data_IF_664590404921
#
_entry.id   IF_664590404921
#
_cell.length_a   1.000
_cell.length_b   1.000
_cell.length_c   1.000
_cell.angle_alpha   90.00
_cell.angle_beta   90.00
_cell.angle_gamma   90.00
#
_symmetry.space_group_name_H-M   'P 1'
#
loop_
_entity.id
_entity.type
_entity.pdbx_description
1 polymer ?
#
# COMPACT_ATOMS: atom_id res chain seq x y z
N UNK A 1 -4.46 -2.41 15.57
CA UNK A 1 -4.48 -2.53 14.37
C UNK A 1 -4.39 -4.08 13.89
N UNK A 2 -4.70 -4.44 13.58
CA UNK A 2 -4.63 -6.15 12.86
C UNK A 2 -3.28 -6.04 11.60
N UNK A 3 -2.17 -6.54 12.12
CA UNK A 3 -1.13 -6.21 10.57
C UNK A 3 -1.74 -7.03 9.57
N UNK A 4 -1.47 -6.53 8.41
CA UNK A 4 -1.62 -7.67 6.79
C UNK A 4 -0.41 -8.06 6.51
N UNK A 5 -0.47 -8.97 5.84
CA UNK A 5 0.68 -9.47 5.33
C UNK A 5 0.85 -9.52 3.89
N UNK A 6 1.23 -8.40 3.28
CA UNK A 6 0.62 -7.70 2.02
C UNK A 6 1.28 -8.54 0.80
N UNK A 7 2.66 -9.58 1.31
CA UNK A 7 2.77 -10.50 0.01
C UNK A 7 2.14 -11.49 0.01
N UNK A 8 1.87 -12.21 1.04
CA UNK A 8 0.63 -13.13 1.18
C UNK A 8 -0.11 -13.61 0.74
N UNK A 9 -0.54 -11.65 1.20
CA UNK A 9 -2.01 -11.35 0.00
C UNK A 9 -1.90 -11.10 -1.35
N UNK A 10 -0.87 -10.71 -2.37
CA UNK A 10 -0.46 -10.80 -3.64
C UNK A 10 -0.25 -11.94 -4.04
N UNK A 11 0.71 -13.06 -3.21
CA UNK A 11 0.70 -14.50 -3.99
C UNK A 11 -0.90 -15.02 -4.08
N UNK A 12 -1.45 -14.91 -3.01
CA UNK A 12 -3.13 -15.76 -2.70
C UNK A 12 -3.75 -15.38 -4.14
N UNK A 13 -3.89 -13.93 -4.30
CA UNK A 13 -4.61 -13.57 -4.99
C UNK A 13 -3.85 -13.70 -6.48
N UNK A 14 -3.13 -13.52 -6.90
CA UNK A 14 -2.12 -13.58 -8.12
C UNK A 14 -2.73 -15.23 -8.57
N UNK A 15 -2.34 -16.16 -7.62
CA UNK A 15 -2.70 -17.55 -7.35
C UNK A 15 -3.86 -17.99 -7.89
N UNK A 16 -5.05 -16.83 -7.41
CA UNK A 16 -6.43 -17.22 -7.83
C UNK A 16 -6.95 -16.38 -9.16
N UNK A 17 -6.12 -15.55 -9.57
CA UNK A 17 -6.41 -15.05 -10.74
C UNK A 17 -5.77 -16.01 -11.93
N UNK A 18 -4.42 -16.91 -11.66
CA UNK A 18 -4.30 -17.24 -12.62
C UNK A 18 -5.14 -18.82 -12.47
N UNK A 19 -5.55 -19.35 -11.55
CA UNK A 19 -6.70 -20.79 -11.47
C UNK A 19 -7.61 -19.98 -12.77
N UNK A 20 -8.28 -18.93 -12.21
CA UNK A 20 -9.31 -18.10 -12.47
C UNK A 20 -8.74 -18.08 -14.62
N UNK A 21 -7.65 -17.88 -15.04
CA UNK A 21 -7.22 -17.80 -15.99
C UNK A 21 -7.36 -18.85 -17.17
N UNK A 22 -6.62 -19.56 -15.98
CA UNK A 22 -6.90 -21.29 -16.49
C UNK A 22 -8.03 -21.76 -16.96
N UNK A 23 -9.18 -21.57 -16.19
CA UNK A 23 -10.82 -21.86 -16.65
C UNK A 23 -11.63 -21.80 -17.41
N UNK A 24 -10.77 -20.48 -18.25
CA UNK A 24 -11.26 -19.34 -19.49
C UNK A 24 -10.57 -20.96 -20.69
N UNK A 25 -9.81 -21.40 -20.56
CA UNK A 25 -9.72 -22.45 -21.54
C UNK A 25 -10.67 -23.20 -22.05
N UNK A 26 -12.11 -23.38 -20.84
CA UNK A 26 -12.97 -24.74 -21.73
C UNK A 26 -14.46 -23.79 -21.25
N UNK A 27 -14.57 -22.35 -20.22
CA UNK A 27 -15.38 -21.75 -20.96
C UNK A 27 -15.28 -20.25 -20.83
N UNK A 28 -15.19 -19.90 -22.30
CA UNK A 28 -14.42 -18.01 -22.37
C UNK A 28 -15.93 -17.05 -21.89
N UNK A 29 -15.24 -16.46 -21.03
CA UNK A 29 -15.94 -15.21 -20.58
C UNK A 29 -15.02 -14.18 -20.81
N UNK A 30 -15.47 -13.14 -21.84
CA UNK A 30 -14.24 -11.66 -21.95
C UNK A 30 -14.46 -10.75 -20.97
N UNK A 31 -15.19 -10.80 -19.98
CA UNK A 31 -15.64 -10.34 -18.52
C UNK A 31 -14.56 -10.57 -17.42
N UNK A 32 -14.43 -11.48 -17.32
CA UNK A 32 -14.18 -12.34 -16.13
C UNK A 32 -12.13 -11.88 -16.66
N UNK A 33 -12.06 -12.18 -18.27
CA UNK A 33 -10.57 -12.10 -18.82
C UNK A 33 -10.38 -10.96 -18.77
N UNK A 34 -10.95 -9.75 -18.87
CA UNK A 34 -10.93 -8.54 -18.74
C UNK A 34 -10.38 -7.85 -17.74
N UNK A 35 -10.62 -8.31 -16.37
CA UNK A 35 -10.97 -8.26 -15.04
C UNK A 35 -9.16 -8.74 -14.66
N UNK A 36 -9.53 -10.03 -14.88
CA UNK A 36 -7.77 -10.75 -14.74
C UNK A 36 -6.64 -9.94 -15.44
N UNK A 37 -6.91 -9.32 -16.43
CA UNK A 37 -5.68 -8.90 -17.43
C UNK A 37 -5.55 -7.54 -17.08
N UNK A 38 -6.61 -6.58 -16.44
CA UNK A 38 -6.28 -5.33 -15.70
C UNK A 38 -5.83 -5.56 -14.83
N UNK A 39 -6.39 -6.79 -13.55
CA UNK A 39 -5.52 -6.95 -12.16
C UNK A 39 -3.61 -7.51 -12.55
N UNK A 40 -3.12 -8.45 -13.41
CA UNK A 40 -2.01 -8.57 -13.34
C UNK A 40 -1.43 -7.44 -14.76
N UNK A 41 -1.78 -6.44 -14.79
CA UNK A 41 -1.29 -5.44 -15.57
C UNK A 41 -0.81 -4.39 -14.59
N UNK A 42 -1.39 -4.92 -13.05
CA UNK A 42 -1.02 -4.09 -12.25
C UNK A 42 0.76 -4.05 -12.30
N UNK A 43 1.68 -5.11 -12.68
CA UNK A 43 2.90 -6.04 -12.66
C UNK A 43 3.47 -5.56 -13.84
N UNK A 44 4.94 -5.25 -13.26
CA UNK A 44 5.50 -5.21 -15.02
C UNK A 44 5.38 -6.46 -16.05
N UNK A 45 5.07 -5.75 -17.23
CA UNK A 45 4.25 -7.01 -18.04
C UNK A 45 5.17 -8.27 -18.88
N UNK A 46 6.37 -7.60 -19.12
CA UNK A 46 7.92 -7.78 -19.78
C UNK A 46 8.19 -9.73 -19.28
N UNK A 47 7.28 -10.11 -17.75
CA UNK A 47 7.98 -11.44 -17.09
C UNK A 47 5.99 -11.92 -16.88
N UNK A 48 5.44 -11.57 -17.66
CA UNK A 48 4.25 -12.12 -17.13
C UNK A 48 3.61 -13.07 -18.24
N UNK A 49 3.84 -14.20 -18.61
CA UNK A 49 3.79 -15.28 -19.68
C UNK A 49 2.15 -15.62 -19.78
N UNK A 50 1.81 -15.50 -18.62
CA UNK A 50 0.14 -16.11 -18.33
C UNK A 50 -0.93 -14.76 -18.92
N UNK A 51 -0.28 -13.47 -18.97
CA UNK A 51 -0.95 -12.34 -18.93
C UNK A 51 -0.73 -11.86 -20.41
N UNK A 52 0.29 -12.37 -20.74
CA UNK A 52 0.80 -12.38 -22.55
C UNK A 52 -0.19 -13.47 -23.29
N UNK A 53 -0.09 -14.79 -22.61
CA UNK A 53 -1.47 -15.87 -23.44
C UNK A 53 -2.88 -15.00 -23.61
N UNK A 54 -3.36 -14.93 -22.27
CA UNK A 54 -4.66 -14.18 -22.10
C UNK A 54 -5.13 -12.88 -23.36
N UNK A 55 -3.87 -11.94 -22.99
CA UNK A 55 -4.04 -10.62 -24.14
C UNK A 55 -3.86 -11.28 -25.37
N UNK A 56 -3.66 -12.33 -25.70
CA UNK A 56 -3.18 -12.93 -27.38
C UNK A 56 -4.53 -13.37 -27.77
N UNK A 57 -5.27 -14.06 -26.56
CA UNK A 57 -6.73 -14.69 -26.15
C UNK A 57 -7.79 -13.87 -26.92
N UNK A 58 -7.91 -12.70 -25.74
CA UNK A 58 -8.80 -11.54 -26.00
C UNK A 58 -8.58 -10.88 -27.49
N UNK A 59 -7.71 -10.50 -27.87
CA UNK A 59 -7.05 -10.24 -29.03
C UNK A 59 -7.67 -11.06 -30.47
N UNK A 60 -7.37 -12.25 -29.89
CA UNK A 60 -8.22 -13.07 -31.15
C UNK A 60 -9.72 -13.55 -31.04
N UNK A 61 -10.50 -13.06 -29.69
CA UNK A 61 -11.86 -13.28 -29.80
C UNK A 61 -12.63 -11.72 -30.32
N UNK A 62 -11.67 -10.88 -30.07
CA UNK A 62 -11.91 -9.45 -30.80
C UNK A 62 -12.31 -9.65 -32.16
N UNK A 63 -11.67 -10.67 -33.09
CA UNK A 63 -11.32 -10.61 -34.65
C UNK A 63 -11.82 -11.72 -34.91
N UNK A 64 -12.70 -13.07 -34.16
CA UNK A 64 -13.09 -14.19 -34.66
C UNK A 64 -14.78 -13.92 -34.31
N UNK A 65 -15.19 -13.89 -33.30
CA UNK A 65 -16.34 -13.38 -33.16
C UNK A 65 -17.29 -12.49 -33.80
N UNK A 66 -18.03 -12.78 -34.41
CA UNK A 66 -19.06 -12.58 -35.49
C UNK A 66 -20.59 -11.65 -35.04
N UNK A 67 -20.56 -11.92 -33.41
CA UNK A 67 -21.79 -11.14 -32.85
C UNK A 67 -21.14 -9.94 -31.68
N UNK A 68 -19.64 -9.57 -32.39
CA UNK A 68 -18.80 -8.73 -31.21
C UNK A 68 -19.58 -7.55 -30.70
N UNK A 69 -20.13 -6.84 -31.60
CA UNK A 69 -20.57 -5.63 -31.15
C UNK A 69 -22.28 -6.08 -31.14
N UNK A 70 -23.03 -6.85 -31.45
CA UNK A 70 -24.32 -7.27 -30.73
C UNK A 70 -24.60 -7.47 -28.93
N UNK A 71 -23.44 -7.79 -29.13
CA UNK A 71 -23.81 -8.35 -27.41
C UNK A 71 -23.23 -7.28 -26.64
N UNK A 72 -24.08 -6.27 -25.63
CA UNK A 72 -24.15 -4.66 -24.83
C UNK A 72 -22.85 -5.80 -24.22
N UNK A 73 -23.18 -6.22 -23.39
CA UNK A 73 -21.76 -6.75 -22.21
C UNK A 73 -20.63 -7.00 -22.91
N UNK A 74 -20.22 -7.26 -23.86
CA UNK A 74 -18.94 -7.44 -24.61
C UNK A 74 -18.40 -5.87 -24.28
N UNK A 75 -18.85 -4.10 -24.69
CA UNK A 75 -18.25 -3.23 -25.06
C UNK A 75 -17.59 -2.97 -23.43
N UNK A 76 -17.36 -3.41 -22.17
CA UNK A 76 -16.65 -3.18 -21.43
C UNK A 76 -15.21 -4.06 -21.78
N UNK A 77 -15.31 -5.27 -21.98
CA UNK A 77 -14.09 -6.14 -22.25
C UNK A 77 -13.52 -5.98 -23.80
N UNK A 78 -14.10 -5.04 -24.55
CA UNK A 78 -13.87 -4.79 -25.71
C UNK A 78 -12.64 -3.42 -25.16
N UNK A 79 -13.32 -2.63 -24.28
CA UNK A 79 -12.26 -1.45 -23.98
C UNK A 79 -11.12 -1.72 -23.10
N UNK A 80 -11.93 -2.52 -22.59
CA UNK A 80 -10.28 -3.10 -21.93
C UNK A 80 -9.33 -3.70 -22.58
N UNK A 81 -9.71 -4.24 -23.51
CA UNK A 81 -8.52 -4.91 -24.34
C UNK A 81 -7.53 -3.63 -25.36
N UNK A 82 -8.40 -2.36 -26.04
CA UNK A 82 -7.94 -1.72 -26.39
C UNK A 82 -6.92 -0.78 -25.41
N UNK A 83 -7.31 -0.86 -23.79
CA UNK A 83 -6.52 -0.25 -22.98
C UNK A 83 -5.38 -1.00 -22.99
N UNK A 84 -5.37 -2.46 -22.69
CA UNK A 84 -4.30 -3.27 -22.68
C UNK A 84 -3.18 -2.90 -23.93
N UNK A 85 -3.35 -2.88 -24.91
CA UNK A 85 -3.19 -2.74 -26.06
C UNK A 85 -2.04 -1.54 -26.28
N UNK A 86 -2.68 0.12 -25.96
CA UNK A 86 -2.08 0.89 -25.69
C UNK A 86 -1.10 0.98 -24.40
N UNK A 87 -1.35 -0.22 -23.29
CA UNK A 87 -0.53 -0.02 -22.45
C UNK A 87 0.60 -0.61 -22.52
N UNK A 88 0.72 -1.93 -23.65
CA UNK A 88 1.75 -2.54 -24.12
C UNK A 88 2.28 -1.60 -25.47
N UNK A 89 2.11 -0.49 -25.56
CA UNK A 89 2.69 0.28 -26.90
C UNK A 89 2.54 -0.30 -27.85
N UNK A 90 1.84 -0.93 -27.96
CA UNK A 90 0.55 -1.28 -29.46
C UNK A 90 -0.48 -0.21 -29.81
N UNK A 91 -0.02 -0.23 -31.24
CA UNK A 91 -0.78 0.88 -31.77
C UNK A 91 -2.47 0.36 -31.64
N UNK A 92 -3.17 1.45 -31.07
CA UNK A 92 -4.50 1.17 -31.21
C UNK A 92 -5.57 1.31 -32.77
N UNK A 93 -6.50 0.39 -32.66
CA UNK A 93 -7.03 0.24 -33.16
C UNK A 93 -7.84 1.13 -33.70
N UNK A 94 -7.72 1.89 -34.88
CA UNK A 94 -8.76 3.51 -34.55
C UNK A 94 -10.20 2.74 -35.04
N UNK A 95 -10.34 2.16 -36.11
CA UNK A 95 -11.40 1.61 -36.35
C UNK A 95 -12.46 1.04 -35.43
N UNK A 96 -11.79 0.30 -34.22
CA UNK A 96 -12.55 -0.38 -32.98
C UNK A 96 -12.61 0.53 -32.21
N UNK A 97 -12.04 1.76 -31.88
CA UNK A 97 -12.48 3.24 -30.77
C UNK A 97 -13.55 3.57 -31.27
N UNK A 98 -13.47 4.08 -32.94
CA UNK A 98 -15.30 4.33 -33.44
C UNK A 98 -16.09 3.79 -33.07
N UNK A 99 -15.99 2.23 -33.55
CA UNK A 99 -17.25 1.53 -33.64
C UNK A 99 -17.66 1.54 -31.95
N UNK A 100 -16.78 1.34 -30.90
CA UNK A 100 -17.06 0.85 -29.82
C UNK A 100 -18.09 2.87 -29.15
N UNK A 101 -17.29 3.74 -29.86
CA UNK A 101 -17.64 4.92 -29.44
C UNK A 101 -19.15 5.16 -30.06
N UNK A 102 -19.73 4.51 -31.10
CA UNK A 102 -20.65 4.61 -31.51
C UNK A 102 -21.60 3.67 -30.80
N UNK A 103 -21.28 2.71 -30.40
CA UNK A 103 -22.38 1.40 -29.70
C UNK A 103 -22.63 2.38 -28.74
N UNK A 104 -21.40 2.86 -27.64
CA UNK A 104 -21.47 3.95 -26.48
C UNK A 104 -22.59 4.88 -26.60
N UNK A 105 -22.61 5.72 -27.65
CA UNK A 105 -23.50 6.50 -27.58
C UNK A 105 -24.96 6.05 -27.66
N UNK A 106 -25.43 4.87 -27.89
CA UNK A 106 -26.66 4.00 -28.57
C UNK A 106 -26.90 3.77 -27.55
N UNK A 107 -25.85 3.24 -26.27
CA UNK A 107 -27.00 2.90 -24.99
C UNK A 107 -27.52 4.04 -23.97
N UNK A 108 -28.65 3.61 -23.80
CA UNK A 108 -29.40 4.33 -22.65
C UNK A 108 -29.36 3.90 -21.10
N UNK A 109 -29.08 4.66 -20.09
CA UNK A 109 -29.01 4.04 -19.16
C UNK A 109 -30.34 2.91 -18.16
N UNK A 110 -31.84 4.00 -18.46
CA UNK A 110 -32.60 3.18 -18.23
C UNK A 110 -32.98 2.27 -18.82
N UNK A 111 -32.18 1.76 -19.73
CA UNK A 111 -32.64 -0.13 -20.37
C UNK A 111 -31.84 -0.74 -18.96
N UNK A 112 -32.84 -1.92 -18.79
CA UNK A 112 -32.48 -2.76 -17.69
C UNK A 112 -31.62 -3.60 -17.77
N UNK A 113 -31.29 -4.03 -19.33
CA UNK A 113 -29.67 -4.69 -19.45
C UNK A 113 -28.66 -3.61 -19.86
N UNK A 114 -28.97 -2.60 -20.28
CA UNK A 114 -27.71 -1.73 -20.09
C UNK A 114 -26.55 -2.32 -19.47
N UNK A 115 -25.33 -2.22 -20.19
CA UNK A 115 -23.90 -2.07 -19.46
C UNK A 115 -23.91 -1.06 -18.37
N UNK A 116 -24.38 0.43 -19.01
CA UNK A 116 -24.21 1.81 -18.24
C UNK A 116 -24.75 1.79 -16.88
N UNK A 117 -25.85 0.72 -16.13
CA UNK A 117 -25.63 0.26 -14.95
C UNK A 117 -24.66 -0.31 -14.44
N UNK A 118 -23.98 -1.05 -15.08
CA UNK A 118 -23.12 -1.69 -14.20
C UNK A 118 -21.68 -0.97 -14.13
N UNK A 119 -21.82 -0.16 -13.07
CA UNK A 119 -19.98 0.47 -12.38
C UNK A 119 -19.11 -0.44 -13.29
N UNK A 120 -19.09 -1.79 -12.88
CA UNK A 120 -17.86 -2.68 -13.74
C UNK A 120 -17.76 -2.25 -15.38
N UNK A 121 -18.52 -2.19 -15.76
CA UNK A 121 -18.41 -2.32 -17.06
C UNK A 121 -18.30 -0.55 -17.57
N UNK A 122 -18.89 0.27 -16.81
CA UNK A 122 -18.80 1.35 -17.10
C UNK A 122 -17.00 1.77 -16.75
N UNK A 123 -16.60 1.24 -16.08
CA UNK A 123 -15.28 1.57 -15.46
C UNK A 123 -14.10 0.89 -16.45
N UNK A 124 -14.27 -0.38 -17.20
CA UNK A 124 -13.86 -0.61 -18.31
C UNK A 124 -13.96 0.27 -19.49
N UNK A 125 -14.74 0.88 -19.67
CA UNK A 125 -15.59 1.50 -20.82
C UNK A 125 -14.44 2.67 -20.71
N UNK A 126 -14.52 3.24 -19.53
CA UNK A 126 -14.04 4.26 -19.30
C UNK A 126 -12.40 4.63 -19.71
N UNK A 127 -11.19 2.84 -19.30
CA UNK A 127 -10.52 2.86 -19.52
C UNK A 127 -10.19 2.68 -21.28
N UNK A 128 -11.11 2.02 -22.02
CA UNK A 128 -10.38 2.16 -23.29
C UNK A 128 -10.74 3.59 -24.27
N UNK A 129 -12.16 4.48 -23.89
CA UNK A 129 -12.33 5.19 -24.60
C UNK A 129 -11.70 6.90 -24.05
N UNK A 130 -10.62 6.41 -22.93
CA UNK A 130 -9.71 7.72 -22.72
C UNK A 130 -9.60 8.72 -23.80
N UNK A 131 -9.10 8.10 -25.27
CA UNK A 131 -8.75 8.30 -26.09
C UNK A 131 -9.62 8.83 -27.44
N UNK A 132 -10.72 8.27 -27.35
CA UNK A 132 -12.20 8.16 -27.82
C UNK A 132 -12.96 9.35 -28.46
N UNK A 133 -14.25 9.00 -29.24
CA UNK A 133 -14.61 10.15 -29.50
C UNK A 133 -15.30 11.24 -28.01
N UNK A 134 -15.31 12.32 -28.19
CA UNK A 134 -15.70 13.61 -27.48
C UNK A 134 -17.10 13.20 -27.22
N UNK A 135 -18.04 12.74 -28.06
CA UNK A 135 -19.16 12.53 -27.45
C UNK A 135 -19.49 11.10 -27.03
N UNK A 136 -18.87 10.38 -26.84
CA UNK A 136 -19.15 8.90 -26.55
C UNK A 136 -18.24 9.49 -25.10
N UNK A 137 -17.26 9.83 -24.43
CA UNK A 137 -16.87 10.62 -23.69
C UNK A 137 -17.65 11.50 -22.15
N UNK A 138 -18.66 12.27 -23.64
CA UNK A 138 -19.67 13.10 -22.78
C UNK A 138 -20.61 12.57 -22.04
N UNK A 139 -20.91 11.54 -23.00
CA UNK A 139 -22.29 10.36 -22.99
C UNK A 139 -21.37 9.85 -21.46
N UNK A 140 -20.74 8.52 -21.23
CA UNK A 140 -20.15 8.09 -20.09
C UNK A 140 -20.20 9.01 -19.16
N UNK A 141 -19.72 10.27 -19.02
CA UNK A 141 -19.21 11.00 -18.12
C UNK A 141 -20.65 11.62 -17.81
N UNK A 142 -21.68 12.11 -18.27
CA UNK A 142 -23.09 12.32 -17.93
C UNK A 142 -23.72 11.35 -17.09
N UNK A 143 -23.58 10.13 -17.70
CA UNK A 143 -24.18 8.60 -16.88
C UNK A 143 -23.33 8.48 -15.62
N UNK A 144 -21.95 8.75 -15.49
CA UNK A 144 -21.24 8.43 -14.14
C UNK A 144 -21.70 9.56 -13.50
N UNK A 145 -21.70 10.73 -14.18
CA UNK A 145 -22.74 11.58 -12.55
C UNK A 145 -23.60 11.35 -12.15
N UNK A 146 -24.96 10.90 -12.58
CA UNK A 146 -25.77 10.97 -12.46
C UNK A 146 -25.93 9.73 -11.40
N UNK A 147 -24.89 8.57 -11.86
CA UNK A 147 -24.90 7.59 -10.40
C UNK A 147 -24.13 7.63 -9.45
N UNK A 148 -23.40 8.62 -9.61
CA UNK A 148 -22.51 9.12 -8.60
C UNK A 148 -23.71 8.93 -7.45
N UNK A 149 -24.85 9.50 -7.38
CA UNK A 149 -26.05 10.07 -6.33
C UNK A 149 -26.93 8.48 -5.94
N UNK A 150 -26.21 7.21 -6.30
CA UNK A 150 -27.11 6.44 -6.39
C UNK A 150 -26.28 5.36 -5.84
N UNK A 151 -26.89 4.08 -5.13
CA UNK A 151 -26.85 2.87 -4.93
C UNK A 151 -25.63 3.05 -3.82
N UNK A 152 -25.16 1.72 -3.05
CA UNK A 152 -23.93 1.53 -2.26
C UNK A 152 -22.87 2.20 -2.58
N UNK A 153 -21.94 2.40 -1.98
CA UNK A 153 -20.65 3.08 -1.72
C UNK A 153 -19.39 2.71 -2.88
N UNK A 154 -19.62 1.16 -2.93
CA UNK A 154 -18.98 0.66 -3.86
C UNK A 154 -18.73 1.24 -5.20
N UNK A 155 -20.07 1.42 -5.42
CA UNK A 155 -20.91 1.66 -6.82
C UNK A 155 -20.71 2.94 -7.16
N UNK A 156 -21.00 3.75 -6.25
CA UNK A 156 -20.43 5.49 -6.68
C UNK A 156 -19.11 5.42 -6.28
N UNK A 157 -18.01 4.79 -5.99
CA UNK A 157 -16.57 4.86 -5.90
C UNK A 157 -16.68 4.70 -7.44
N UNK A 158 -16.94 3.03 -8.05
CA UNK A 158 -16.43 2.74 -9.50
C UNK A 158 -16.98 4.18 -10.34
N UNK A 159 -18.12 4.72 -10.51
CA UNK A 159 -18.42 5.25 -11.25
C UNK A 159 -17.67 6.51 -10.82
N UNK A 160 -17.24 7.38 -10.37
CA UNK A 160 -16.27 7.98 -9.56
C UNK A 160 -14.69 7.85 -10.32
N UNK A 161 -14.29 6.75 -10.44
CA UNK A 161 -12.97 5.98 -10.94
C UNK A 161 -12.98 6.54 -12.44
N UNK A 162 -13.95 5.86 -13.07
CA UNK A 162 -14.50 5.99 -14.26
C UNK A 162 -14.87 7.57 -14.90
N UNK A 163 -15.21 8.17 -14.36
CA UNK A 163 -14.30 10.11 -14.49
C UNK A 163 -13.05 10.08 -14.14
N UNK A 164 -12.12 9.82 -13.52
CA UNK A 164 -10.99 9.94 -13.20
C UNK A 164 -10.34 9.22 -14.16
N UNK A 165 -10.40 8.69 -14.87
CA UNK A 165 -10.31 7.91 -15.92
C UNK A 165 -10.34 8.72 -17.48
N UNK A 166 -11.82 9.63 -17.48
CA UNK A 166 -12.14 10.19 -18.44
C UNK A 166 -11.46 12.00 -18.22
N UNK A 167 -11.11 12.24 -17.38
CA UNK A 167 -9.69 12.89 -17.05
C UNK A 167 -10.83 14.39 -15.86
N UNK A 168 -11.96 13.84 -15.00
CA UNK A 168 -12.06 14.60 -14.74
C UNK A 168 -11.71 14.87 -13.30
N UNK A 169 -11.58 16.15 -12.60
CA UNK A 169 -10.94 16.04 -10.91
C UNK A 169 -12.11 15.32 -10.20
N UNK A 170 -12.24 13.98 -10.05
CA UNK A 170 -13.36 13.69 -8.86
C UNK A 170 -12.68 13.14 -7.41
N UNK A 171 -13.00 13.21 -6.41
CA UNK A 171 -12.85 13.09 -5.08
C UNK A 171 -13.30 12.12 -4.73
N UNK A 172 -13.11 10.65 -4.05
CA UNK A 172 -13.23 9.57 -3.27
C UNK A 172 -14.87 10.04 -3.13
N UNK A 173 -15.78 9.67 -3.00
CA UNK A 173 -17.11 9.77 -2.53
C UNK A 173 -17.35 9.22 -0.83
N UNK A 174 -17.78 10.25 -0.74
CA UNK A 174 -17.45 10.18 1.15
C UNK A 174 -18.81 8.97 1.42
N UNK A 175 -18.78 7.86 2.75
CA UNK A 175 -19.77 7.24 2.86
C UNK A 175 -19.19 6.39 3.67
N UNK A 176 -19.84 5.59 4.91
CA UNK A 176 -19.45 4.00 5.48
C UNK A 176 -19.47 3.10 4.73
N UNK A 177 -18.61 2.51 5.00
CA UNK A 177 -18.45 1.01 3.96
C UNK A 177 -19.44 0.40 4.60
N UNK A 178 -20.51 -0.71 3.99
CA UNK A 178 -21.10 -1.41 4.74
C UNK A 178 -21.03 -3.19 4.32
N UNK A 179 -19.90 -3.21 3.48
CA UNK A 179 -19.80 -4.22 3.23
C UNK A 179 -17.73 -5.08 2.72
N UNK A 180 -17.57 -6.21 2.69
CA UNK A 180 -16.53 -6.42 1.95
C UNK A 180 -15.87 -5.04 0.96
N UNK A 181 -16.98 -5.33 -0.20
CA UNK A 181 -16.50 -4.82 -1.43
C UNK A 181 -16.26 -3.38 -1.23
N UNK A 182 -17.10 -2.68 -0.14
CA UNK A 182 -16.97 -1.31 -0.30
C UNK A 182 -15.66 -1.42 0.36
N UNK A 183 -15.08 -1.48 1.43
CA UNK A 183 -13.67 -1.52 2.14
C UNK A 183 -12.73 -2.03 0.88
N UNK A 184 -12.41 -3.08 0.14
CA UNK A 184 -11.15 -3.08 -1.19
C UNK A 184 -11.81 -2.10 -1.58
N UNK A 185 -12.60 -1.73 -2.31
CA UNK A 185 -12.79 -0.55 -3.66
C UNK A 185 -12.58 0.94 -3.05
N UNK A 186 -12.74 0.91 -2.04
CA UNK A 186 -11.65 2.54 -0.92
C UNK A 186 -10.48 2.52 -0.86
N UNK A 187 -9.91 1.21 -0.24
CA UNK A 187 -8.31 0.89 -0.30
C UNK A 187 -7.74 0.44 -2.23
N UNK A 188 -8.58 0.21 -2.94
CA UNK A 188 -7.93 0.32 -4.41
C UNK A 188 -8.28 1.87 -4.43
N UNK A 189 -9.03 2.86 -4.56
CA UNK A 189 -8.84 4.26 -4.83
C UNK A 189 -8.21 4.97 -4.17
N UNK A 190 -7.77 4.55 -2.72
CA UNK A 190 -6.74 5.16 -1.98
C UNK A 190 -5.29 5.42 -2.67
N UNK A 191 -5.36 3.81 -2.94
CA UNK A 191 -3.48 3.17 -3.63
C UNK A 191 -3.62 3.70 -5.03
N UNK A 192 -4.74 3.93 -6.15
CA UNK A 192 -4.70 3.82 -7.70
C UNK A 192 -4.51 5.25 -7.59
N UNK A 193 -5.17 6.09 -6.83
CA UNK A 193 -5.14 7.39 -6.88
C UNK A 193 -4.57 8.46 -6.15
N UNK A 194 -3.62 7.86 -5.29
CA UNK A 194 -2.80 8.71 -4.31
C UNK A 194 -3.38 9.68 -3.14
N UNK A 195 -4.42 9.41 -2.89
CA UNK A 195 -5.14 10.03 -2.23
C UNK A 195 -4.58 10.24 -0.21
N UNK A 196 -4.42 10.56 0.13
CA UNK A 196 -4.00 11.21 1.37
C UNK A 196 -4.95 10.51 2.82
N UNK A 197 -5.61 9.40 2.45
CA UNK A 197 -6.06 8.86 3.14
C UNK A 197 -6.43 7.17 2.86
N UNK A 198 -4.89 6.11 2.71
CA UNK A 198 -4.02 4.82 2.61
C UNK A 198 -4.46 4.36 3.99
N UNK A 199 -3.67 5.25 4.65
CA UNK A 199 -3.34 4.78 6.46
C UNK A 199 -5.00 3.92 6.85
N UNK A 200 -5.67 5.17 6.97
CA UNK A 200 -7.15 4.71 7.47
C UNK A 200 -8.18 3.81 6.47
N UNK A 201 -7.79 3.85 5.12
CA UNK A 201 -8.25 2.92 4.28
C UNK A 201 -7.84 1.28 4.65
N UNK A 202 -6.46 1.09 5.17
CA UNK A 202 -5.64 -0.25 4.83
C UNK A 202 -5.92 -0.86 6.64
N UNK A 203 -5.96 0.10 7.64
CA UNK A 203 -6.54 0.37 8.39
C UNK A 203 -8.00 -0.44 8.80
N UNK A 204 -9.03 -0.20 7.67
CA UNK A 204 -10.31 -0.55 7.59
C UNK A 204 -10.05 -2.05 7.15
N UNK A 205 -9.61 -2.34 6.29
CA UNK A 205 -9.29 -3.45 5.29
C UNK A 205 -8.71 -4.41 6.70
N UNK A 206 -7.82 -4.17 7.44
CA UNK A 206 -7.30 -4.88 8.26
C UNK A 206 -8.62 -5.61 9.51
N UNK A 207 -9.43 -4.83 9.83
CA UNK A 207 -10.46 -4.98 10.38
C UNK A 207 -11.39 -6.48 9.88
N UNK A 208 -11.49 -6.78 8.79
CA UNK A 208 -12.24 -7.17 7.47
C UNK A 208 -11.40 -8.57 6.91
N UNK A 209 -10.06 -8.56 6.94
CA UNK A 209 -9.45 -9.23 6.34
C UNK A 209 -9.85 -11.21 6.77
N UNK A 210 -10.09 -11.07 8.03
CA UNK A 210 -10.15 -12.69 8.16
C UNK A 210 -11.41 -12.95 7.72
N UNK A 211 -12.54 -12.42 7.29
CA UNK A 211 -13.82 -12.48 6.57
C UNK A 211 -13.28 -12.94 5.09
N UNK A 212 -12.26 -12.73 4.72
CA UNK A 212 -12.03 -12.98 3.42
C UNK A 212 -11.45 -14.28 2.59
N UNK A 213 -11.96 -15.51 2.02
CA UNK A 213 -11.48 -16.20 1.75
C UNK A 213 -9.93 -16.47 0.56
N UNK A 214 -9.15 -16.24 1.10
CA UNK A 214 -7.70 -16.91 0.07
C UNK A 214 -7.55 -17.79 -0.49
N UNK A 215 -8.57 -18.74 0.24
CA UNK A 215 -8.20 -20.09 -0.74
C UNK A 215 -10.01 -20.27 -0.72
N UNK A 216 -10.58 -20.40 -1.61
CA UNK A 216 -11.95 -20.73 -1.96
C UNK A 216 -12.63 -22.27 -1.85
N UNK A 217 -11.18 -23.03 -2.11
CA UNK A 217 -11.62 -24.24 -1.51
C UNK A 217 -11.72 -24.55 -0.56
N UNK A 218 -11.03 -23.95 0.42
CA UNK A 218 -11.28 -24.05 1.64
C UNK A 218 -11.92 -23.13 2.77
N UNK A 219 -12.44 -22.60 2.02
CA UNK A 219 -13.34 -21.13 2.66
C UNK A 219 -14.17 -21.97 4.10
N UNK A 220 -13.84 -21.21 4.59
CA UNK A 220 -14.81 -21.57 6.38
C UNK A 220 -16.58 -20.74 5.86
N UNK A 221 -17.39 -20.92 6.69
CA UNK A 221 -18.60 -20.22 6.36
C UNK A 221 -18.94 -19.24 6.90
N UNK A 222 -18.03 -18.29 7.46
CA UNK A 222 -17.76 -16.80 8.10
C UNK A 222 -16.83 -16.54 6.79
N UNK A 223 -16.18 -16.94 5.71
CA UNK A 223 -15.81 -16.27 4.31
C UNK A 223 -16.17 -16.47 3.56
N UNK A 224 -16.18 -14.31 2.82
CA UNK A 224 -16.89 -14.77 1.97
C UNK A 224 -15.62 -14.64 0.72
N UNK A 225 -16.21 -15.30 -0.14
CA UNK A 225 -15.21 -15.52 -1.63
C UNK A 225 -16.07 -13.93 -2.29
N UNK A 226 -14.77 -13.77 -2.88
CA UNK A 226 -13.93 -12.56 -3.78
C UNK A 226 -14.63 -12.72 -5.23
N UNK A 227 -15.56 -11.41 -5.56
CA UNK A 227 -15.65 -11.38 -7.13
C UNK A 227 -14.86 -10.95 -8.02
N UNK A 228 -14.74 -11.29 -9.28
CA UNK A 228 -13.35 -11.12 -9.47
C UNK A 228 -12.96 -10.09 -9.94
N UNK A 229 -13.96 -9.04 -9.68
CA UNK A 229 -13.52 -7.64 -9.74
C UNK A 229 -12.78 -7.07 -8.47
N UNK A 230 -13.71 -7.64 -7.53
CA UNK A 230 -13.04 -7.82 -6.13
C UNK A 230 -11.51 -8.14 -6.18
N UNK A 231 -11.70 -9.35 -6.50
CA UNK A 231 -9.75 -9.61 -6.82
C UNK A 231 -8.58 -8.56 -7.16
N UNK A 232 -9.37 -8.05 -8.40
CA UNK A 232 -8.62 -7.41 -9.43
C UNK A 232 -8.88 -5.89 -8.87
N UNK A 233 -8.99 -5.34 -7.86
CA UNK A 233 -9.00 -4.24 -7.38
C UNK A 233 -8.22 -4.06 -6.48
N UNK A 234 -8.71 -5.41 -5.69
CA UNK A 234 -7.48 -5.78 -4.03
C UNK A 234 -6.14 -5.86 -4.80
N UNK A 235 -5.66 -6.71 -5.85
CA UNK A 235 -4.55 -7.17 -6.14
C UNK A 235 -3.83 -5.84 -6.81
N UNK A 236 -4.26 -4.87 -7.94
CA UNK A 236 -3.85 -4.15 -7.67
C UNK A 236 -2.82 -2.82 -6.51
N UNK A 237 -4.08 -3.08 -5.65
CA UNK A 237 -3.80 -2.16 -4.48
C UNK A 237 -2.71 -2.49 -4.05
N UNK A 238 -2.56 -4.04 -3.11
CA UNK A 238 -2.06 -4.45 -2.84
C UNK A 238 0.03 -5.04 -3.80
N UNK A 239 -0.40 -4.63 -4.62
CA UNK A 239 0.58 -4.52 -5.59
C UNK A 239 0.87 -3.06 -5.49
N UNK A 240 0.47 -1.89 -5.10
CA UNK A 240 0.76 -0.47 -5.17
C UNK A 240 1.36 -0.55 -3.92
N UNK A 241 0.64 -0.80 -2.42
CA UNK A 241 1.63 -0.93 -1.41
C UNK A 241 2.72 -1.35 -1.29
N UNK A 242 2.90 -2.84 -2.32
CA UNK A 242 3.72 -3.15 -2.15
C UNK A 242 5.45 -2.87 -2.79
N UNK A 243 5.09 -1.48 -3.36
CA UNK A 243 6.10 -1.21 -4.61
C UNK A 243 6.38 0.25 -3.67
N UNK A 244 5.21 0.59 -2.47
CA UNK A 244 5.45 2.44 -2.43
C UNK A 244 4.19 2.14 -1.09
N UNK A 245 5.19 1.58 -0.34
CA UNK A 245 4.73 1.05 1.40
C UNK A 245 3.78 2.52 1.91
N UNK A 246 2.76 2.72 2.42
CA UNK A 246 2.59 3.94 3.38
C UNK A 246 3.26 4.11 4.48
N UNK A 247 4.06 5.08 4.71
CA UNK A 247 5.15 5.01 5.92
C UNK A 247 3.87 4.85 7.02
N UNK A 248 3.00 5.60 7.56
CA UNK A 248 2.22 5.72 8.86
C UNK A 248 1.97 4.10 8.82
N UNK A 249 1.76 3.42 8.09
CA UNK A 249 1.73 1.91 8.15
C UNK A 249 2.43 1.28 8.41
N UNK A 250 3.62 1.50 7.75
CA UNK A 250 4.87 1.05 8.49
C UNK A 250 5.43 1.31 9.23
N UNK A 251 5.31 2.52 10.19
CA UNK A 251 5.43 2.97 11.25
C UNK A 251 4.34 1.68 12.79
N UNK A 252 3.41 1.67 12.01
CA UNK A 252 2.11 0.50 12.87
C UNK A 252 3.18 -0.94 12.57
N UNK A 253 3.54 -1.17 11.84
CA UNK A 253 3.89 -2.41 11.82
C UNK A 253 5.84 -3.00 12.29
N UNK A 254 6.31 -1.95 12.19
CA UNK A 254 7.93 -1.88 12.72
C UNK A 254 7.09 -2.48 14.12
N UNK A 255 7.91 -2.95 14.64
CA UNK A 255 8.10 -3.92 16.40
C UNK A 255 8.92 -2.72 17.11
N UNK A 256 8.57 -1.36 16.86
CA UNK A 256 9.50 -0.39 17.75
C UNK A 256 8.91 -0.20 19.24
N UNK A 257 10.45 -0.14 19.83
CA UNK A 257 10.61 -0.51 21.00
C UNK A 257 8.78 0.96 21.63
N UNK A 258 8.22 0.02 22.84
CA UNK A 258 7.12 0.76 23.02
C UNK A 258 6.99 2.22 23.89
N UNK A 259 8.03 2.24 24.44
CA UNK A 259 8.34 4.09 24.72
C UNK A 259 8.39 4.81 23.50
N UNK A 260 8.72 4.91 22.62
CA UNK A 260 9.42 4.93 21.43
C UNK A 260 8.03 5.57 20.67
N UNK A 261 7.11 4.27 20.43
CA UNK A 261 6.01 4.32 19.48
C UNK A 261 4.85 5.41 20.34
N UNK A 262 5.44 5.03 21.83
CA UNK A 262 4.05 6.00 22.41
C UNK A 262 4.66 7.37 21.96
N UNK A 263 5.64 7.90 22.14
CA UNK A 263 6.21 9.23 22.20
C UNK A 263 5.77 9.81 21.06
N UNK A 264 6.37 8.90 19.91
CA UNK A 264 6.60 8.94 18.63
C UNK A 264 5.48 9.66 17.66
N UNK A 265 4.35 8.85 17.84
CA UNK A 265 3.18 8.17 17.37
C UNK A 265 2.46 9.56 16.73
N UNK A 266 1.82 10.47 17.16
CA UNK A 266 1.36 11.77 16.97
C UNK A 266 2.33 12.79 15.97
N UNK A 267 3.59 12.96 16.32
CA UNK A 267 4.24 13.28 15.65
C UNK A 267 4.65 13.05 13.93
N UNK A 268 5.11 11.28 14.33
CA UNK A 268 4.81 10.72 13.04
C UNK A 268 3.66 10.56 11.70
N UNK A 269 2.18 10.69 12.54
CA UNK A 269 1.42 10.85 12.00
C UNK A 269 0.81 12.44 11.33
N UNK A 270 1.04 13.22 12.22
CA UNK A 270 1.43 14.74 11.82
C UNK A 270 1.91 15.23 10.88
N UNK A 271 3.30 14.59 10.39
CA UNK A 271 4.06 14.74 9.20
C UNK A 271 5.53 15.40 10.47
N UNK A 272 5.49 15.51 11.93
CA UNK A 272 6.69 15.99 12.22
C UNK A 272 7.51 15.16 12.67
N UNK A 273 8.31 14.38 11.69
CA UNK A 273 9.31 13.61 11.72
C UNK A 273 10.58 14.03 12.48
N UNK A 274 11.07 14.81 12.45
CA UNK A 274 11.89 15.94 13.58
C UNK A 274 11.82 15.65 14.86
N UNK A 275 10.48 15.98 15.30
CA UNK A 275 10.25 15.75 16.50
C UNK A 275 10.13 14.63 17.38
N UNK A 276 9.60 13.51 16.55
CA UNK A 276 9.43 12.35 16.86
C UNK A 276 10.63 11.82 16.90
N UNK A 277 11.99 11.73 16.20
CA UNK A 277 13.16 11.62 16.74
C UNK A 277 13.46 12.09 17.49
N UNK A 278 13.38 13.47 18.17
CA UNK A 278 13.92 13.68 18.80
C UNK A 278 13.58 13.62 20.43
N UNK A 279 12.03 13.73 20.76
CA UNK A 279 11.71 12.78 21.73
C UNK A 279 11.89 11.33 21.58
N UNK A 280 12.76 10.47 20.91
CA UNK A 280 13.03 9.26 20.89
C UNK A 280 14.29 9.49 21.31
N UNK A 281 14.94 10.36 20.80
CA UNK A 281 16.58 10.49 21.66
C UNK A 281 16.79 10.76 22.94
N UNK A 282 15.56 11.89 23.34
CA UNK A 282 15.60 12.22 24.82
C UNK A 282 14.56 11.11 25.63
N UNK A 283 14.13 9.48 25.50
CA UNK A 283 14.16 8.43 26.06
C UNK A 283 14.99 7.84 25.76
N UNK A 284 15.82 7.75 24.96
CA UNK A 284 17.05 6.74 24.56
C UNK A 284 18.17 7.17 26.29
N UNK A 285 18.36 8.52 26.11
CA UNK A 285 19.16 9.31 27.29
C UNK A 285 18.70 8.86 28.75
N UNK A 286 17.16 9.02 28.65
CA UNK A 286 16.51 8.90 30.03
C UNK A 286 16.77 7.65 30.88
N UNK A 287 16.49 6.42 29.69
CA UNK A 287 16.92 5.66 29.85
C UNK A 287 18.11 4.62 30.16
N UNK A 288 19.00 5.36 29.90
CA UNK A 288 20.25 5.39 30.14
C UNK A 288 20.92 5.65 31.57
N UNK A 289 20.33 6.60 31.70
CA UNK A 289 20.35 6.92 33.02
C UNK A 289 19.16 6.18 33.95
N UNK A 290 18.35 6.27 34.24
CA UNK A 290 17.88 5.66 34.54
C UNK A 290 18.08 3.92 34.88
N UNK A 291 18.99 3.21 34.36
CA UNK A 291 19.60 2.25 33.87
C UNK A 291 20.83 2.18 34.87
N UNK A 292 21.67 3.20 34.77
CA UNK A 292 22.99 3.46 35.12
C UNK A 292 23.56 4.52 36.57
N UNK A 293 21.84 4.95 36.94
CA UNK A 293 21.38 6.14 38.02
C UNK A 293 22.68 7.19 38.08
N UNK A 294 23.59 7.66 36.68
CA UNK A 294 24.34 8.69 36.19
C UNK A 294 23.57 10.10 35.72
N UNK A 295 23.16 11.01 35.97
CA UNK A 295 22.55 11.93 35.11
C UNK A 295 22.87 13.20 35.33
N UNK A 296 24.86 12.69 35.60
CA UNK A 296 25.19 14.32 35.70
C UNK A 296 26.25 14.61 34.59
N UNK A 297 26.30 13.55 33.48
CA UNK A 297 26.88 14.09 32.09
C UNK A 297 25.67 13.81 31.12
N UNK A 298 27.03 15.19 30.14
CA UNK A 298 25.98 14.91 28.24
C UNK A 298 26.05 13.46 27.92
N UNK A 299 25.32 13.64 27.02
CA UNK A 299 24.78 12.23 26.69
C UNK A 299 25.58 11.26 25.61
N UNK A 300 26.80 12.11 25.21
CA UNK A 300 27.79 11.48 24.54
C UNK A 300 28.97 10.63 25.28
N UNK A 301 29.22 11.60 26.76
CA UNK A 301 29.81 11.33 27.93
C UNK A 301 29.48 10.44 28.73
N UNK A 302 28.09 10.41 28.59
CA UNK A 302 27.00 9.04 29.77
C UNK A 302 27.72 8.56 28.81
N UNK A 303 27.19 7.78 27.64
CA UNK A 303 27.69 6.98 26.64
C UNK A 303 29.36 6.09 26.93
N UNK A 304 29.86 7.08 26.76
CA UNK A 304 31.81 6.54 27.41
C UNK A 304 31.87 6.13 28.69
N UNK A 305 30.86 6.53 29.57
CA UNK A 305 31.41 6.62 30.95
C UNK A 305 30.57 5.23 31.30
N UNK A 306 29.67 4.29 30.45
CA UNK A 306 28.78 3.63 30.89
C UNK A 306 29.05 2.30 30.33
N UNK A 307 29.54 2.79 28.35
CA UNK A 307 29.75 1.50 27.61
C UNK A 307 30.91 1.47 27.03
N UNK A 308 31.92 2.71 27.02
CA UNK A 308 33.49 2.38 26.64
C UNK A 308 34.22 2.47 27.64
N UNK A 309 34.59 1.27 28.28
CA UNK A 309 35.47 1.63 29.23
C UNK A 309 35.96 0.13 29.01
N UNK A 310 37.04 -0.11 29.88
CA UNK A 310 37.85 -1.63 30.13
C UNK A 310 36.41 -2.71 30.73
N UNK A 311 37.03 -3.77 30.50
CA UNK A 311 35.71 -4.55 30.73
C UNK A 311 35.12 -4.76 32.35
N UNK A 312 36.37 -4.42 33.46
CA UNK A 312 36.14 -4.79 34.52
C UNK A 312 35.35 -2.99 35.30
N UNK A 313 35.38 -2.22 34.07
CA UNK A 313 34.91 -0.85 34.10
C UNK A 313 33.50 -0.64 33.79
N UNK A 314 33.06 -1.49 33.16
CA UNK A 314 31.68 -1.24 32.28
C UNK A 314 30.26 -1.24 32.90
N UNK A 315 29.36 -0.86 33.24
CA UNK A 315 28.39 -0.25 33.51
C UNK A 315 27.46 -1.08 32.67
N UNK A 316 27.39 -1.12 31.57
CA UNK A 316 26.16 -1.25 30.83
C UNK A 316 26.92 -2.67 29.35
N UNK A 317 26.37 -3.45 30.14
CA UNK A 317 27.56 -4.86 29.12
C UNK A 317 25.83 -5.57 28.24
N UNK A 318 26.44 -5.30 26.72
CA UNK A 318 25.69 -5.80 25.87
C UNK A 318 25.81 -7.50 25.92
N UNK A 319 26.98 -8.19 26.38
CA UNK A 319 27.14 -9.29 25.64
C UNK A 319 27.86 -9.92 27.01
N UNK A 320 27.70 -11.19 26.78
CA UNK A 320 28.47 -12.50 27.82
C UNK A 320 29.83 -12.45 27.93
N UNK A 321 30.23 -12.40 26.59
CA UNK A 321 31.84 -12.53 26.38
C UNK A 321 32.80 -12.04 25.99
N UNK A 322 32.93 -11.25 26.94
CA UNK A 322 33.92 -9.96 26.90
C UNK A 322 35.52 -10.33 27.03
N UNK A 323 35.16 -11.75 27.13
CA UNK A 323 36.90 -12.46 27.34
C UNK A 323 37.08 -12.43 25.78
N UNK A 324 36.59 -12.33 24.59
CA UNK A 324 36.97 -12.78 23.75
C UNK A 324 36.80 -11.85 22.89
N UNK A 325 37.58 -11.42 21.39
CA UNK A 325 37.83 -10.21 20.53
C UNK A 325 36.36 -9.61 19.91
N UNK A 326 35.36 -11.12 19.57
CA UNK A 326 34.27 -10.57 18.83
C UNK A 326 33.21 -9.97 20.24
N UNK A 327 33.04 -10.00 21.21
CA UNK A 327 32.53 -9.61 22.09
C UNK A 327 32.83 -8.33 22.57
N UNK A 328 34.79 -8.21 22.80
CA UNK A 328 34.43 -6.49 22.81
C UNK A 328 34.65 -6.05 22.24
N UNK A 329 34.47 -6.18 20.54
CA UNK A 329 34.06 -5.68 19.27
C UNK A 329 32.91 -5.26 19.43
N UNK A 330 31.87 -6.70 19.46
CA UNK A 330 30.66 -6.12 19.51
C UNK A 330 29.98 -4.88 20.94
N UNK A 331 30.46 -5.26 21.94
CA UNK A 331 30.27 -4.11 23.10
C UNK A 331 30.45 -2.58 22.21
N UNK A 332 32.37 -2.67 22.01
CA UNK A 332 32.27 -1.17 21.36
C UNK A 332 31.71 -0.71 20.37
N UNK A 333 31.14 -1.62 19.42
CA UNK A 333 30.79 -1.47 18.42
C UNK A 333 28.93 -0.71 18.78
N UNK A 334 28.37 -1.43 19.34
CA UNK A 334 27.08 -0.63 19.81
C UNK A 334 27.36 0.68 20.79
N UNK A 335 28.28 0.67 21.56
CA UNK A 335 28.57 1.87 22.52
C UNK A 335 28.74 2.97 21.30
N UNK A 336 29.62 2.89 20.08
CA UNK A 336 29.77 3.86 18.91
C UNK A 336 28.19 4.12 18.13
N UNK A 337 28.11 3.26 18.02
CA UNK A 337 26.10 3.53 17.58
C UNK A 337 25.72 4.23 18.20
N UNK A 338 25.63 4.64 19.67
CA UNK A 338 24.88 4.75 20.43
C UNK A 338 24.94 6.27 20.50
N UNK A 339 26.33 6.31 20.40
CA UNK A 339 27.09 7.86 20.36
C UNK A 339 26.88 8.54 18.79
N UNK A 340 26.53 8.00 18.18
CA UNK A 340 26.53 8.14 16.47
C UNK A 340 25.08 8.89 16.75
N UNK A 341 24.20 8.00 17.64
CA UNK A 341 22.77 8.62 17.47
C UNK A 341 22.67 9.85 18.37
N UNK A 342 23.62 10.04 19.24
CA UNK A 342 23.15 11.27 19.72
C UNK A 342 24.03 12.56 19.54
N UNK A 343 24.83 12.07 18.77
CA UNK A 343 26.13 13.22 17.49
C UNK A 343 25.11 13.26 16.50
N UNK A 344 24.21 13.01 15.92
CA UNK A 344 23.74 13.16 14.29
C UNK A 344 22.60 13.10 14.65
N UNK A 345 21.59 12.63 15.77
CA UNK A 345 19.53 12.60 15.70
C UNK A 345 19.46 14.45 16.27
N UNK A 346 20.40 14.05 17.27
CA UNK A 346 20.11 15.24 18.48
C UNK A 346 20.21 17.03 17.41
N UNK A 347 21.08 16.93 16.49
CA UNK A 347 21.32 18.10 15.64
C UNK A 347 20.64 18.49 14.36
N UNK A 348 19.50 18.00 13.93
CA UNK A 348 18.48 18.46 13.32
C UNK A 348 18.24 19.81 13.47
N UNK A 349 19.02 20.49 12.55
CA UNK A 349 18.64 21.56 12.16
C UNK A 349 18.10 22.96 12.99
N UNK A 350 18.42 22.58 14.12
CA UNK A 350 17.77 23.49 15.54
C UNK A 350 18.21 25.18 15.60
N UNK A 351 18.91 25.59 14.16
CA UNK A 351 19.14 26.82 13.60
C UNK A 351 18.86 27.20 12.52
N UNK A 352 18.08 26.77 12.19
CA UNK A 352 17.35 27.01 10.84
C UNK A 352 15.73 27.07 11.23
N UNK A 353 14.61 28.06 10.52
CA UNK A 353 13.24 27.92 10.75
C UNK A 353 12.81 26.26 10.22
N UNK A 354 11.66 26.06 10.68
CA UNK A 354 10.92 25.05 10.39
C UNK A 354 10.51 24.63 9.01
N UNK A 355 10.25 25.76 8.05
CA UNK A 355 9.96 25.65 6.69
C UNK A 355 11.18 25.75 5.87
N UNK A 356 12.30 25.49 6.52
CA UNK A 356 13.80 25.67 5.80
C UNK A 356 13.81 24.36 4.71
N UNK A 357 13.90 24.20 3.82
CA UNK A 357 14.16 23.08 2.59
C UNK A 357 15.05 21.77 3.67
N UNK A 358 16.42 22.51 3.94
CA UNK A 358 17.11 21.40 5.13
C UNK A 358 16.09 21.36 6.56
N UNK A 359 15.23 20.99 6.47
CA UNK A 359 14.58 20.75 7.66
C UNK A 359 13.36 19.70 7.67
N UNK A 360 12.99 19.72 6.13
CA UNK A 360 12.04 18.09 5.63
C UNK A 360 12.97 17.24 5.74
N UNK A 361 12.00 15.96 6.49
CA UNK A 361 12.90 15.12 6.80
C UNK A 361 12.44 14.00 6.06
N UNK A 362 12.81 13.16 5.12
CA UNK A 362 11.66 12.11 4.49
C UNK A 362 11.06 11.02 5.16
N UNK A 363 9.98 10.93 5.56
CA UNK A 363 9.00 9.51 6.16
C UNK A 363 9.93 8.30 6.12
N UNK A 364 10.30 7.84 5.55
CA UNK A 364 11.21 6.42 5.74
C UNK A 364 12.67 6.42 6.35
N UNK A 365 13.30 7.55 6.14
CA UNK A 365 14.59 8.19 6.53
C UNK A 365 14.49 8.64 8.18
N UNK A 366 12.56 9.16 8.60
CA UNK A 366 12.48 8.85 10.13
C UNK A 366 12.18 7.71 10.83
N UNK A 367 11.50 6.56 10.35
CA UNK A 367 11.45 4.87 10.37
C UNK A 367 12.60 4.73 10.43
N UNK A 368 13.49 4.88 10.32
CA UNK A 368 14.63 4.07 10.02
C UNK A 368 15.56 4.52 11.15
N UNK A 369 15.68 6.19 11.49
CA UNK A 369 16.24 6.30 12.37
C UNK A 369 15.69 6.10 13.43
N UNK A 370 13.75 6.19 13.59
CA UNK A 370 13.42 5.70 14.83
C UNK A 370 13.66 3.81 15.57
N UNK A 371 14.13 3.52 14.02
CA UNK A 371 14.28 1.96 14.51
C UNK A 371 15.56 1.79 14.68
N UNK A 372 16.35 2.51 14.77
CA UNK A 372 17.97 1.95 15.13
C UNK A 372 18.20 2.39 16.35
N UNK A 373 17.40 3.87 17.04
CA UNK A 373 17.04 4.58 18.25
C UNK A 373 16.22 3.17 19.22
N UNK A 374 15.00 2.27 18.81
CA UNK A 374 14.45 1.41 18.78
C UNK A 374 15.22 0.17 19.26
N UNK A 375 15.93 -0.10 18.53
CA UNK A 375 16.90 -1.35 18.25
C UNK A 375 18.15 -0.99 19.68
N UNK A 376 18.80 -0.19 19.67
CA UNK A 376 19.85 0.52 20.98
C UNK A 376 18.74 0.62 22.46
N UNK A 377 17.80 0.86 22.70
CA UNK A 377 17.02 1.29 23.88
C UNK A 377 16.73 -0.50 24.12
N UNK A 378 16.31 -1.34 22.94
CA UNK A 378 16.43 -2.93 23.38
C UNK A 378 17.26 -3.74 23.88
N UNK A 379 18.73 -3.05 22.70
CA UNK A 379 20.31 -3.67 23.22
C UNK A 379 20.66 -3.25 24.66
N UNK A 380 19.52 -1.99 25.27
CA UNK A 380 20.39 -1.43 26.71
C UNK A 380 19.22 -2.23 27.68
N UNK A 381 17.57 -2.55 26.98
CA UNK A 381 17.08 -3.25 28.25
C UNK A 381 17.73 -4.34 28.74
N UNK A 382 17.87 -5.34 27.58
CA UNK A 382 18.48 -6.94 27.87
C UNK A 382 20.28 -6.65 28.34
N UNK A 383 20.63 -5.62 28.72
CA UNK A 383 22.41 -5.73 28.74
C UNK A 383 22.31 -5.66 30.17
N UNK A 384 23.34 -6.74 30.62
CA UNK A 384 23.92 -6.63 31.94
C UNK A 384 24.37 -5.66 32.78
N UNK A 385 23.84 -4.67 33.95
CA UNK A 385 24.16 -4.32 34.91
C UNK A 385 24.90 -4.59 35.72
N UNK A 386 26.14 -4.32 35.68
CA UNK A 386 27.28 -3.97 36.87
C UNK A 386 27.38 -2.52 37.62
N UNK A 387 26.95 -2.73 38.79
CA UNK A 387 27.19 -1.54 39.67
C UNK A 387 28.15 -1.61 40.64
N UNK A 388 29.23 -0.71 40.96
CA UNK A 388 30.16 -0.25 42.29
C UNK A 388 28.92 -0.56 42.82
N UNK A 389 28.97 -1.50 44.21
CA UNK A 389 28.53 -1.60 45.06
C UNK A 389 29.31 -0.47 45.80
N UNK A 390 28.62 0.96 46.01
CA UNK A 390 28.87 1.84 47.27
C UNK A 390 28.44 1.44 48.69
N UNK A 391 28.69 0.31 48.71
CA UNK A 391 28.41 -0.19 50.25
C UNK A 391 29.58 0.24 51.30
N UNK A 392 29.72 1.59 51.81
CA UNK A 392 30.72 1.95 53.13
C UNK A 392 29.60 2.03 53.77
#
# INVERSE_FOLDING_TARGET
MVPINFHRYRDELQRMLLDQAESLETEWDPFVAAWICYALSAEEMENNQSLTKLINRMQRWMKEDSDLWEIQRYLGPIAATIWLQRKMGHQEDESKIVELSEKVKQLNADDKWSPLRDPEQVYLLSLGLKTGNKEARGHLKSIAYQELKRGPLRRKILFAAALRELGESITCPQGNPQDVGDVITLVWWAEKYEESKKYECWKLFGNIQNRIALNPNNASIFQRNLTITEKALLYEAIVNETKYPEPTLLFEYLPLHPRIKQLTRNHFFDGDYSEAIFEAVKALNELIQQRTGITDKSEVELVQATMKKEPSELIIIFNDFLNTKSGKSEQDGLALICEGIFKAFRNPRGHVPKDHPLVKLDPYEALEQLATISYIMKRIESAKIEREDTSN
#
